data_IF_298995210821
#
_entry.id   IF_298995210821
#
_cell.length_a   1.000
_cell.length_b   1.000
_cell.length_c   1.000
_cell.angle_alpha   90.00
_cell.angle_beta   90.00
_cell.angle_gamma   90.00
#
_symmetry.space_group_name_H-M   'P 1'
#
loop_
_entity.id
_entity.type
_entity.pdbx_description
1 polymer ?
#
# COMPACT_ATOMS: atom_id res chain seq x y z
N UNK A 1 -28.90 1.93 -29.61
CA UNK A 1 -27.54 2.17 -29.01
C UNK A 1 -26.93 1.98 -27.73
N UNK A 2 -28.15 1.83 -26.88
CA UNK A 2 -28.30 2.41 -25.47
C UNK A 2 -27.29 0.93 -24.55
N UNK A 3 -27.81 -0.33 -24.48
CA UNK A 3 -27.92 -1.56 -24.39
C UNK A 3 -26.99 -1.74 -24.10
N UNK A 4 -25.69 -1.69 -25.22
CA UNK A 4 -24.49 -1.84 -25.45
C UNK A 4 -23.20 -1.00 -24.89
N UNK A 5 -23.79 0.20 -24.62
CA UNK A 5 -23.55 1.43 -23.55
C UNK A 5 -23.60 0.59 -22.05
N UNK A 6 -24.88 0.57 -21.55
CA UNK A 6 -25.09 0.15 -19.85
C UNK A 6 -24.34 -1.18 -19.69
N UNK A 7 -24.18 -2.42 -20.58
CA UNK A 7 -23.51 -3.61 -20.46
C UNK A 7 -21.76 -3.70 -20.20
N UNK A 8 -21.24 -2.79 -21.25
CA UNK A 8 -19.83 -2.27 -20.89
C UNK A 8 -19.76 -1.38 -19.60
N UNK A 9 -20.79 -0.51 -18.96
CA UNK A 9 -20.07 -0.24 -17.87
C UNK A 9 -20.45 -0.82 -17.06
N UNK A 10 -21.28 -2.13 -17.09
CA UNK A 10 -21.80 -3.21 -16.00
C UNK A 10 -20.45 -3.52 -16.01
N UNK A 11 -19.50 -4.28 -16.94
CA UNK A 11 -18.62 -5.30 -17.06
C UNK A 11 -17.03 -4.61 -16.27
N UNK A 12 -17.23 -2.89 -16.66
CA UNK A 12 -16.16 -2.38 -16.12
C UNK A 12 -16.67 -2.39 -15.02
N UNK A 13 -17.74 -1.86 -14.33
CA UNK A 13 -18.02 -2.23 -12.81
C UNK A 13 -17.24 -3.18 -12.36
N UNK A 14 -17.40 -4.53 -12.51
CA UNK A 14 -17.64 -5.96 -12.76
C UNK A 14 -15.82 -6.41 -12.46
N UNK A 15 -15.47 -5.17 -13.10
CA UNK A 15 -13.63 -5.64 -13.76
C UNK A 15 -13.26 -4.86 -12.83
N UNK A 16 -13.75 -3.81 -11.93
CA UNK A 16 -12.50 -2.49 -11.57
C UNK A 16 -13.33 -3.09 -9.34
N UNK A 17 -14.35 -3.97 -9.44
CA UNK A 17 -14.47 -4.59 -8.15
C UNK A 17 -13.29 -6.03 -7.50
N UNK A 18 -12.70 -6.22 -9.16
CA UNK A 18 -11.81 -7.13 -8.69
C UNK A 18 -10.00 -6.84 -8.77
N UNK A 19 -9.96 -5.61 -9.62
CA UNK A 19 -8.96 -5.15 -9.98
C UNK A 19 -8.47 -4.11 -8.61
N UNK A 20 -9.46 -3.11 -8.00
CA UNK A 20 -9.03 -1.88 -6.91
C UNK A 20 -8.39 -2.79 -6.40
N UNK A 21 -9.06 -3.55 -5.44
CA UNK A 21 -7.95 -4.16 -4.18
C UNK A 21 -7.00 -4.87 -4.62
N UNK A 22 -6.20 -5.65 -5.28
CA UNK A 22 -5.03 -5.87 -6.13
C UNK A 22 -4.13 -4.36 -6.12
N UNK A 23 -5.02 -3.29 -6.94
CA UNK A 23 -4.40 -1.99 -6.88
C UNK A 23 -3.44 -1.70 -6.04
N UNK A 24 -4.92 -1.74 -4.43
CA UNK A 24 -4.17 -0.95 -3.23
C UNK A 24 -3.50 -1.84 -2.83
N UNK A 25 -3.42 -3.14 -2.66
CA UNK A 25 -2.35 -3.73 -2.38
C UNK A 25 -1.27 -3.49 -2.40
N UNK A 26 -0.76 -3.43 -4.48
CA UNK A 26 0.31 -2.89 -4.90
C UNK A 26 0.64 -1.30 -4.10
N UNK A 27 0.24 -0.58 -3.76
CA UNK A 27 0.13 0.84 -3.40
C UNK A 27 0.48 0.99 -1.93
N UNK A 28 0.06 0.29 -1.33
CA UNK A 28 1.01 0.09 -0.12
C UNK A 28 2.46 -0.22 0.09
N UNK A 29 2.37 -1.82 -0.72
CA UNK A 29 3.32 -2.52 -0.80
C UNK A 29 4.63 -1.75 -1.11
N UNK A 30 4.17 -0.54 -2.33
CA UNK A 30 4.89 0.48 -3.33
C UNK A 30 5.61 1.62 -1.77
N UNK A 31 4.71 2.05 -0.62
CA UNK A 31 5.15 2.60 -0.28
C UNK A 31 6.19 1.70 1.40
N UNK A 32 6.10 0.96 1.70
CA UNK A 32 6.40 -0.11 1.98
C UNK A 32 8.04 -0.16 1.67
N UNK A 33 7.82 -0.52 0.31
CA UNK A 33 9.28 -0.84 -0.31
C UNK A 33 9.99 0.63 -0.75
N UNK A 34 9.69 1.72 -0.59
CA UNK A 34 9.81 3.01 -0.79
C UNK A 34 10.76 3.05 0.91
N UNK A 35 9.89 3.59 1.90
CA UNK A 35 10.16 3.19 2.95
C UNK A 35 11.45 2.67 3.30
N UNK A 36 11.75 1.13 2.90
CA UNK A 36 13.12 0.21 3.04
C UNK A 36 14.26 0.76 2.03
N UNK A 37 13.98 1.26 0.82
CA UNK A 37 14.89 2.37 0.31
C UNK A 37 15.65 3.19 1.07
N UNK A 38 14.59 4.02 1.62
CA UNK A 38 14.97 4.92 2.67
C UNK A 38 16.27 5.04 3.72
N UNK A 39 15.34 3.77 4.30
CA UNK A 39 16.54 2.90 5.45
C UNK A 39 17.49 2.61 4.78
N UNK A 40 17.96 1.91 3.68
CA UNK A 40 18.86 1.42 3.45
C UNK A 40 19.78 2.93 3.36
N UNK A 41 19.54 3.91 2.93
CA UNK A 41 19.83 5.23 2.11
C UNK A 41 20.72 5.79 3.48
N UNK A 42 19.56 6.14 4.43
CA UNK A 42 19.65 6.18 5.91
C UNK A 42 21.32 5.45 6.40
N UNK A 43 21.37 4.42 6.35
CA UNK A 43 22.43 3.21 7.22
C UNK A 43 23.70 3.66 5.89
N UNK A 44 23.65 3.77 4.53
CA UNK A 44 24.52 4.09 3.71
C UNK A 44 25.09 5.83 3.99
N UNK A 45 24.38 6.49 4.40
CA UNK A 45 24.62 7.79 4.86
C UNK A 45 25.30 7.98 6.28
N UNK A 46 25.16 6.92 7.00
CA UNK A 46 26.04 6.69 8.59
C UNK A 46 27.59 5.99 8.17
N UNK A 47 27.25 4.88 7.34
CA UNK A 47 28.21 4.44 6.85
C UNK A 47 29.20 5.44 6.50
N UNK A 48 29.13 6.29 5.76
CA UNK A 48 29.65 7.48 5.09
C UNK A 48 30.52 8.58 5.89
N UNK A 49 29.57 8.82 7.32
CA UNK A 49 29.35 9.59 8.31
C UNK A 49 29.10 11.37 7.37
N UNK A 50 27.79 11.15 6.65
CA UNK A 50 26.69 11.87 6.63
C UNK A 50 25.95 12.26 7.06
N UNK A 51 26.29 12.82 8.13
CA UNK A 51 24.90 13.49 9.08
C UNK A 51 23.48 14.08 8.40
N UNK A 52 23.62 15.04 7.71
CA UNK A 52 22.68 15.71 7.75
C UNK A 52 21.76 14.69 5.93
N UNK A 53 22.29 14.25 5.28
CA UNK A 53 21.86 12.98 4.46
C UNK A 53 21.25 12.02 5.44
N UNK A 54 21.69 11.63 6.28
CA UNK A 54 21.01 10.47 7.37
C UNK A 54 19.68 11.03 7.69
N UNK A 55 20.06 12.23 8.91
CA UNK A 55 18.74 13.25 9.08
C UNK A 55 17.66 12.87 8.00
N UNK A 56 17.80 13.10 6.39
CA UNK A 56 16.79 14.02 5.67
C UNK A 56 16.34 12.36 5.80
N UNK A 57 17.04 11.22 5.17
CA UNK A 57 16.55 9.62 4.71
C UNK A 57 16.11 9.78 5.67
N UNK A 58 16.19 9.53 6.95
CA UNK A 58 15.12 8.97 7.91
C UNK A 58 13.97 9.61 8.29
N UNK A 59 14.01 10.89 7.87
CA UNK A 59 12.44 11.95 7.81
C UNK A 59 11.57 11.08 6.51
N UNK A 60 12.38 10.90 5.30
CA UNK A 60 11.38 9.91 4.20
C UNK A 60 10.80 9.12 4.53
N UNK A 61 12.33 7.71 5.14
CA UNK A 61 11.61 6.82 5.97
C UNK A 61 10.40 6.80 6.51
N UNK A 62 10.51 7.77 7.45
CA UNK A 62 9.39 7.85 8.51
C UNK A 62 7.67 8.36 7.64
N UNK A 63 8.20 9.32 6.45
CA UNK A 63 6.72 9.83 5.96
C UNK A 63 6.26 8.95 5.30
N UNK A 64 7.31 7.32 4.31
CA UNK A 64 6.87 6.73 3.81
C UNK A 64 6.32 5.62 4.40
N UNK A 65 6.64 5.25 5.66
CA UNK A 65 6.14 4.27 6.44
C UNK A 65 4.59 4.89 6.82
N UNK A 66 3.99 6.38 7.18
CA UNK A 66 3.16 6.76 7.79
C UNK A 66 2.20 6.48 6.49
N UNK A 67 2.42 7.10 5.37
CA UNK A 67 1.83 6.57 3.79
C UNK A 67 1.52 5.40 3.93
N UNK A 68 1.98 4.39 4.03
CA UNK A 68 1.82 2.91 4.14
C UNK A 68 0.47 2.64 5.41
N UNK A 69 0.81 3.24 6.50
CA UNK A 69 -0.39 3.06 7.44
C UNK A 69 -1.71 3.41 7.35
N UNK A 70 -1.40 4.71 6.75
CA UNK A 70 -2.52 5.20 6.34
C UNK A 70 -3.17 5.04 5.34
N UNK A 71 -2.79 4.68 4.13
CA UNK A 71 -3.69 4.13 3.31
C UNK A 71 -4.38 2.24 3.55
N UNK A 72 -3.36 1.66 4.35
CA UNK A 72 -4.00 0.60 4.85
C UNK A 72 -5.55 0.86 5.52
N UNK A 73 -5.34 2.01 6.29
CA UNK A 73 -6.64 1.95 7.48
C UNK A 73 -7.73 2.39 6.62
N UNK A 74 -7.22 3.44 5.85
CA UNK A 74 -8.08 3.95 5.08
C UNK A 74 -8.53 2.94 3.91
N UNK A 75 -8.09 1.87 3.21
CA UNK A 75 -8.82 0.74 3.02
C UNK A 75 -9.34 -0.17 3.62
N UNK A 76 -8.97 -0.55 4.66
CA UNK A 76 -10.09 -1.34 5.91
C UNK A 76 -10.94 -0.77 6.03
N UNK A 77 -11.10 0.68 6.48
CA UNK A 77 -12.48 1.10 6.52
C UNK A 77 -13.32 1.38 5.28
N UNK A 78 -13.04 1.37 3.93
CA UNK A 78 -13.67 1.99 2.46
C UNK A 78 -14.37 0.55 2.19
N UNK A 79 -13.29 -0.56 2.63
CA UNK A 79 -14.02 -1.80 2.10
C UNK A 79 -14.46 -2.87 3.10
N UNK A 80 -14.33 -2.59 4.01
CA UNK A 80 -14.71 -3.49 5.73
C UNK A 80 -13.88 -4.73 5.42
N UNK A 81 -13.53 -5.42 6.77
CA UNK A 81 -12.90 -6.47 6.96
C UNK A 81 -13.12 -8.17 6.59
N UNK A 82 -14.12 -7.70 6.35
CA UNK A 82 -14.62 -9.17 5.77
C UNK A 82 -14.53 -9.56 4.08
N UNK A 83 -14.32 -8.25 3.21
CA UNK A 83 -14.17 -8.10 1.95
C UNK A 83 -12.53 -8.14 1.54
N UNK A 84 -11.74 -7.73 2.89
CA UNK A 84 -10.39 -8.29 2.68
C UNK A 84 -9.73 -9.26 3.06
N UNK A 85 -10.52 -9.93 3.99
CA UNK A 85 -10.52 -11.84 3.93
C UNK A 85 -10.58 -12.32 2.52
N UNK A 86 -11.99 -12.11 2.25
CA UNK A 86 -12.04 -12.60 0.69
C UNK A 86 -11.16 -12.15 -0.39
N UNK A 87 -10.46 -11.59 -0.26
CA UNK A 87 -9.54 -11.35 -1.34
C UNK A 87 -8.02 -11.28 -0.73
N UNK A 88 -8.01 -12.54 0.64
CA UNK A 88 -6.20 -12.52 1.11
C UNK A 88 -5.47 -11.04 1.98
N UNK A 89 -6.18 -9.87 1.66
CA UNK A 89 -5.70 -8.84 2.17
C UNK A 89 -5.37 -9.00 3.95
N UNK A 90 -4.14 -8.39 4.35
CA UNK A 90 -4.12 -8.78 5.92
C UNK A 90 -4.75 -7.32 6.43
N UNK A 91 -5.70 -8.44 7.07
CA UNK A 91 -6.70 -7.43 8.31
C UNK A 91 -5.75 -7.23 9.22
N UNK A 92 -6.33 -6.30 10.17
CA UNK A 92 -5.60 -5.49 11.45
C UNK A 92 -4.88 -6.66 12.65
N UNK A 93 -5.91 -8.18 12.85
CA UNK A 93 -5.01 -8.94 13.95
C UNK A 93 -3.96 -9.90 13.14
N UNK A 94 -3.53 -9.62 11.68
CA UNK A 94 -2.30 -10.62 11.12
C UNK A 94 -1.21 -10.50 10.38
N UNK A 95 -0.44 -9.89 11.67
CA UNK A 95 1.31 -9.87 11.73
C UNK A 95 1.71 -11.00 11.83
N UNK A 96 0.85 -12.28 12.06
CA UNK A 96 1.39 -13.65 12.40
C UNK A 96 0.93 -14.83 11.65
N UNK A 97 1.28 -14.50 9.94
CA UNK A 97 0.88 -15.68 9.22
C UNK A 97 2.27 -15.18 8.26
N UNK A 98 3.77 -15.35 8.35
CA UNK A 98 4.77 -14.99 7.43
C UNK A 98 5.68 -16.25 8.12
N UNK A 99 5.29 -17.37 8.55
CA UNK A 99 6.41 -18.76 7.89
C UNK A 99 6.09 -19.94 7.78
#
# INVERSE_FOLDING_TARGET
>A
VTWLRTKARYNRWCEQMVVLPFEMQWTIASFENSAELWCRRAEQSQRNNFIGHQAYARRQEAMWRQFAGDARKAFIETIGEDSMLRWGLPGEEGDEYNL
#
